data_IF_287000271798
#
_entry.id   IF_287000271798
#
_cell.length_a   1.000
_cell.length_b   1.000
_cell.length_c   1.000
_cell.angle_alpha   90.00
_cell.angle_beta   90.00
_cell.angle_gamma   90.00
#
_symmetry.space_group_name_H-M   'P 1'
#
loop_
_entity.id
_entity.type
_entity.pdbx_description
1 polymer ?
#
# COMPACT_ATOMS: atom_id res chain seq x y z
N UNK A 1 -20.43 17.02 19.26
CA UNK A 1 -20.38 16.56 17.84
C UNK A 1 -19.68 14.89 17.74
N UNK A 2 -21.24 14.23 18.08
CA UNK A 2 -20.77 12.76 18.04
C UNK A 2 -20.29 12.29 16.75
N UNK A 3 -18.95 12.57 16.55
CA UNK A 3 -18.55 12.03 14.91
C UNK A 3 -18.93 10.88 14.25
N UNK A 4 -19.91 10.28 14.04
CA UNK A 4 -20.25 9.29 13.47
C UNK A 4 -19.07 8.90 12.79
N UNK A 5 -18.06 8.05 13.48
CA UNK A 5 -17.23 7.16 12.43
C UNK A 5 -17.33 5.63 12.01
N UNK A 6 -16.96 5.10 11.16
CA UNK A 6 -17.21 4.34 10.47
C UNK A 6 -15.87 3.27 10.05
N UNK A 7 -16.12 2.11 10.12
CA UNK A 7 -15.43 1.16 9.82
C UNK A 7 -14.46 0.92 8.88
N UNK A 8 -12.79 1.44 8.30
CA UNK A 8 -12.42 1.08 7.04
C UNK A 8 -11.99 0.04 6.95
N UNK A 9 -10.99 -0.52 7.94
CA UNK A 9 -9.99 -1.47 7.68
C UNK A 9 -9.87 -2.37 9.06
N UNK A 10 -9.62 -3.62 8.83
CA UNK A 10 -9.63 -4.48 10.28
C UNK A 10 -7.95 -4.79 10.37
N UNK A 11 -7.44 -4.19 10.65
CA UNK A 11 -5.41 -4.30 11.38
C UNK A 11 -5.50 -6.27 12.19
N UNK A 12 -4.66 -6.66 11.42
CA UNK A 12 -4.35 -8.11 12.34
C UNK A 12 -3.24 -8.03 13.68
N UNK A 13 -2.77 -6.61 13.63
CA UNK A 13 -1.98 -6.49 14.47
C UNK A 13 -1.78 -5.19 15.09
N UNK A 14 -0.56 -4.37 16.27
CA UNK A 14 -0.51 -2.82 16.38
C UNK A 14 0.08 -2.71 15.07
N UNK A 15 1.00 -3.14 15.05
CA UNK A 15 1.97 -2.25 13.84
C UNK A 15 1.37 -1.99 12.87
N UNK A 16 0.65 -3.17 12.01
CA UNK A 16 -0.14 -2.59 10.91
C UNK A 16 -1.27 -1.75 10.87
N UNK A 17 -1.68 -1.59 12.18
CA UNK A 17 -2.81 -0.42 12.98
C UNK A 17 -2.08 0.82 12.56
N UNK A 18 -0.78 0.56 13.10
CA UNK A 18 0.27 2.12 13.16
C UNK A 18 0.09 2.62 11.63
N UNK A 19 0.70 1.87 11.11
CA UNK A 19 1.46 2.17 9.79
C UNK A 19 -0.16 2.63 8.95
N UNK A 20 -1.15 2.00 8.86
CA UNK A 20 -2.74 2.09 8.31
C UNK A 20 -2.94 3.79 8.65
N UNK A 21 -2.80 3.79 9.84
CA UNK A 21 -3.13 5.29 10.74
C UNK A 21 -2.23 6.16 10.04
N UNK A 22 -1.17 6.32 10.26
CA UNK A 22 -0.35 7.13 9.86
C UNK A 22 0.13 7.41 8.30
N UNK A 23 -0.36 6.29 7.51
CA UNK A 23 -0.88 6.63 6.33
C UNK A 23 -2.06 7.46 5.80
N UNK A 24 -3.17 7.55 6.76
CA UNK A 24 -4.57 8.21 6.63
C UNK A 24 -4.01 9.73 7.14
N UNK A 25 -3.04 9.77 8.01
CA UNK A 25 -2.56 10.98 9.05
C UNK A 25 -1.99 11.91 7.86
N UNK A 26 -0.93 11.16 6.90
CA UNK A 26 -0.57 12.15 5.54
C UNK A 26 -1.51 12.67 4.90
N UNK A 27 -2.53 12.22 4.46
CA UNK A 27 -3.72 12.33 3.61
C UNK A 27 -4.58 13.65 4.83
N UNK A 28 -4.41 14.14 5.90
CA UNK A 28 -5.19 14.50 6.78
C UNK A 28 -6.79 14.08 6.90
N UNK A 29 -6.58 12.47 7.00
CA UNK A 29 -8.13 11.87 7.52
C UNK A 29 -7.83 11.41 9.03
N UNK A 30 -8.33 12.27 9.60
CA UNK A 30 -8.51 11.49 11.42
C UNK A 30 -8.76 10.43 11.14
N UNK A 31 -7.89 8.85 11.75
CA UNK A 31 -8.71 7.77 11.93
C UNK A 31 -8.26 7.66 13.37
N UNK A 32 -9.04 6.68 13.91
CA UNK A 32 -9.04 6.07 15.25
C UNK A 32 -9.41 4.90 15.69
N UNK A 33 -8.33 4.04 16.40
CA UNK A 33 -8.20 2.66 17.10
C UNK A 33 -9.59 1.98 17.58
N UNK A 34 -10.50 1.20 17.61
CA UNK A 34 -11.03 0.88 18.28
C UNK A 34 -10.79 -0.89 18.12
N UNK A 35 -9.69 -1.12 19.72
CA UNK A 35 -9.90 -2.36 19.68
C UNK A 35 -10.88 -3.24 20.56
N UNK A 36 -11.12 -3.90 20.05
CA UNK A 36 -12.48 -5.33 20.95
C UNK A 36 -11.45 -5.43 21.86
N UNK A 37 -12.26 -4.69 23.61
CA UNK A 37 -11.46 -4.44 24.63
C UNK A 37 -12.03 -6.73 24.83
N UNK A 38 -10.95 -7.26 25.43
CA UNK A 38 -11.02 -8.64 25.98
C UNK A 38 -11.78 -9.35 27.07
N UNK A 39 -12.86 -8.26 27.19
CA UNK A 39 -14.01 -8.00 28.56
C UNK A 39 -15.19 -8.21 28.34
N UNK A 40 -15.72 -8.51 26.72
CA UNK A 40 -16.78 -8.71 26.56
C UNK A 40 -17.25 -10.25 25.83
N UNK A 41 -17.23 -10.69 27.14
CA UNK A 41 -18.54 -12.08 26.77
C UNK A 41 -19.39 -11.77 26.98
N UNK A 42 -19.90 -11.58 25.56
CA UNK A 42 -21.63 -12.20 25.22
C UNK A 42 -21.78 -11.68 24.32
N UNK A 43 -22.39 -12.86 23.38
CA UNK A 43 -22.49 -13.29 22.20
C UNK A 43 -22.21 -12.06 21.05
N UNK A 44 -21.55 -12.88 19.78
CA UNK A 44 -22.13 -12.22 18.67
C UNK A 44 -21.72 -11.32 17.94
N UNK A 45 -20.18 -10.65 17.48
CA UNK A 45 -19.42 -10.03 16.90
C UNK A 45 -18.45 -10.57 16.04
N UNK A 46 -18.56 -10.69 15.01
CA UNK A 46 -17.60 -11.49 14.43
C UNK A 46 -16.25 -10.81 13.66
N UNK A 47 -15.34 -10.04 14.70
CA UNK A 47 -14.30 -9.57 14.49
C UNK A 47 -13.68 -11.11 14.51
N UNK A 48 -12.69 -11.28 14.04
CA UNK A 48 -11.53 -12.10 13.50
C UNK A 48 -10.63 -11.69 15.42
N UNK A 49 -10.88 -12.89 16.27
CA UNK A 49 -9.84 -13.06 17.37
C UNK A 49 -8.51 -12.04 17.37
N UNK A 50 -8.68 -10.42 18.05
CA UNK A 50 -7.69 -10.14 18.37
C UNK A 50 -7.11 -9.15 17.26
N UNK A 51 -8.02 -8.93 16.64
CA UNK A 51 -8.00 -7.63 15.37
C UNK A 51 -8.46 -5.82 16.06
N UNK A 52 -7.92 -5.19 15.33
CA UNK A 52 -7.83 -3.82 15.61
C UNK A 52 -8.56 -2.87 14.19
N UNK A 53 -9.48 -2.53 14.67
CA UNK A 53 -10.54 -1.92 13.62
C UNK A 53 -10.06 -0.67 13.50
N UNK A 54 -9.63 -0.09 12.67
CA UNK A 54 -9.66 1.56 12.22
C UNK A 54 -10.77 2.19 11.39
N UNK A 55 -11.12 3.35 12.21
CA UNK A 55 -12.49 3.93 12.13
C UNK A 55 -11.88 5.38 11.44
N UNK A 56 -12.38 5.84 10.60
CA UNK A 56 -12.86 7.52 10.30
C UNK A 56 -14.08 8.21 10.44
N UNK A 57 -14.16 9.29 10.31
CA UNK A 57 -15.29 10.22 9.84
C UNK A 57 -16.02 9.67 8.74
N UNK A 58 -17.54 9.06 8.42
CA UNK A 58 -18.34 8.92 7.59
C UNK A 58 -18.17 9.87 6.49
N UNK A 59 -17.76 11.16 6.72
CA UNK A 59 -17.72 12.11 5.46
C UNK A 59 -16.33 11.50 4.61
N UNK A 60 -15.38 11.17 5.33
CA UNK A 60 -14.19 10.77 4.93
C UNK A 60 -13.83 9.33 4.19
N UNK A 61 -14.69 8.20 4.35
CA UNK A 61 -14.76 6.76 4.53
C UNK A 61 -14.44 7.02 2.91
N UNK A 62 -14.88 7.10 1.83
CA UNK A 62 -14.52 6.96 0.28
C UNK A 62 -12.75 7.21 0.11
N UNK A 63 -13.00 8.21 0.84
CA UNK A 63 -11.34 8.83 1.03
C UNK A 63 -10.35 7.61 1.38
N UNK A 64 -10.46 7.10 3.03
CA UNK A 64 -9.38 6.22 3.28
C UNK A 64 -9.96 5.07 2.57
N UNK A 65 -11.10 4.20 2.47
CA UNK A 65 -10.45 3.31 1.89
C UNK A 65 -9.87 3.61 0.00
N UNK A 66 -10.50 3.92 -0.87
CA UNK A 66 -8.84 4.86 -1.75
C UNK A 66 -7.93 4.84 -1.94
N UNK A 67 -7.34 5.06 -0.57
CA UNK A 67 -6.25 5.04 -0.04
C UNK A 67 -5.61 3.72 0.42
N UNK A 68 -6.57 2.94 0.96
CA UNK A 68 -6.18 1.48 1.29
C UNK A 68 -6.50 0.68 0.69
N UNK A 69 -6.70 0.80 -0.23
CA UNK A 69 -6.87 -0.06 -1.80
C UNK A 69 -5.54 0.31 -2.35
N UNK A 70 -4.92 1.42 -2.09
CA UNK A 70 -3.91 1.28 -3.27
C UNK A 70 -2.75 1.18 -1.96
N UNK A 71 -2.79 1.28 -1.19
CA UNK A 71 -1.75 0.32 -0.24
C UNK A 71 -1.53 -0.75 -0.53
N UNK A 72 -2.66 -1.79 -0.80
CA UNK A 72 -2.88 -3.17 -1.09
C UNK A 72 -2.09 -2.93 -2.47
N UNK A 73 -2.36 -2.40 -3.69
CA UNK A 73 -2.00 -2.60 -4.96
C UNK A 73 -0.28 -2.37 -4.93
N UNK A 74 0.30 -1.20 -3.91
CA UNK A 74 1.77 -0.91 -4.28
C UNK A 74 2.57 -2.48 -3.47
N UNK A 75 1.99 -3.30 -3.02
CA UNK A 75 2.76 -4.64 -2.69
C UNK A 75 2.51 -5.84 -3.84
N UNK A 76 1.73 -4.96 -4.92
CA UNK A 76 1.94 -5.67 -6.40
C UNK A 76 2.57 -5.49 -7.32
N UNK A 77 3.06 -3.90 -7.34
CA UNK A 77 3.93 -3.54 -8.29
C UNK A 77 5.22 -3.70 -8.36
N UNK A 78 5.72 -4.94 -8.02
CA UNK A 78 7.43 -5.29 -8.06
C UNK A 78 7.25 -6.23 -9.13
N UNK A 79 5.81 -6.55 -10.57
CA UNK A 79 6.54 -7.46 -11.19
C UNK A 79 5.98 -6.08 -12.65
N UNK A 80 7.12 -6.23 -13.58
CA UNK A 80 7.03 -5.64 -14.75
C UNK A 80 8.00 -4.32 -15.32
N UNK A 81 9.03 -4.17 -15.31
CA UNK A 81 9.45 -3.80 -16.29
C UNK A 81 10.89 -4.70 -17.06
N UNK A 82 10.71 -5.45 -17.51
CA UNK A 82 11.79 -5.80 -18.28
C UNK A 82 11.64 -4.61 -19.68
N UNK A 83 12.87 -3.97 -19.30
CA UNK A 83 13.41 -2.94 -20.63
C UNK A 83 13.51 -4.04 -21.79
N UNK A 84 13.04 -4.40 -22.94
CA UNK A 84 13.15 -4.63 -24.12
C UNK A 84 14.21 -3.82 -24.81
N UNK A 85 14.95 -4.27 -24.29
CA UNK A 85 16.61 -3.13 -24.95
C UNK A 85 16.71 -3.86 -26.43
N UNK A 86 15.74 -2.60 -27.10
CA UNK A 86 15.98 -2.53 -28.88
C UNK A 86 17.53 -3.05 -29.35
N UNK A 87 18.33 -3.58 -29.57
CA UNK A 87 19.60 -3.56 -29.59
C UNK A 87 19.08 -2.59 -31.43
N UNK A 88 18.92 -1.45 -31.86
CA UNK A 88 19.07 -0.74 -32.64
C UNK A 88 21.03 -1.21 -33.43
N UNK A 89 21.04 -2.01 -34.30
CA UNK A 89 22.17 -1.83 -35.64
C UNK A 89 22.60 -0.51 -35.86
N UNK A 90 24.13 -0.88 -35.04
CA UNK A 90 24.97 0.67 -35.28
C UNK A 90 26.51 -0.33 -36.65
N UNK A 91 25.56 -0.05 -37.72
CA UNK A 91 26.84 -0.79 -38.49
C UNK A 91 27.52 0.84 -38.98
N UNK A 92 28.65 1.19 -38.85
CA UNK A 92 29.91 1.56 -39.31
C UNK A 92 31.45 1.87 -38.72
N UNK A 93 32.07 1.72 -39.04
CA UNK A 93 33.09 1.92 -40.25
C UNK A 93 34.53 1.81 -40.11
N UNK A 94 34.98 0.38 -40.39
CA UNK A 94 36.75 -0.23 -40.34
C UNK A 94 37.35 -0.03 -41.55
N UNK A 95 37.49 0.73 -42.08
CA UNK A 95 38.37 1.12 -43.40
C UNK A 95 39.58 2.16 -42.81
N UNK A 96 40.90 1.54 -42.30
CA UNK A 96 41.78 1.98 -42.45
C UNK A 96 43.11 0.84 -42.47
N UNK A 97 43.79 0.86 -43.80
CA UNK A 97 44.83 0.38 -44.12
C UNK A 97 46.15 0.27 -43.35
N UNK A 98 47.24 -0.46 -44.13
CA UNK A 98 48.65 -0.82 -43.79
C UNK A 98 49.13 -1.10 -42.54
N UNK A 99 50.37 -2.08 -42.32
CA UNK A 99 51.62 -2.79 -42.85
C UNK A 99 52.23 -3.05 -42.05
N UNK A 100 53.34 -3.79 -42.84
CA UNK A 100 53.88 -5.05 -43.32
C UNK A 100 54.64 -5.60 -41.27
N UNK A 101 54.96 -7.07 -41.44
CA UNK A 101 55.81 -7.63 -40.65
C UNK A 101 55.25 -8.57 -40.34
N UNK A 102 56.07 -10.20 -40.45
CA UNK A 102 57.48 -10.43 -41.08
C UNK A 102 57.43 -12.02 -41.51
#
# INVERSE_FOLDING_TARGET
MSKDNEIVYWAENEAEAVVVIAQLEQYHIPAVKLREGFGAMNSLSFGIFGQIAIAVPKDRVSEAEAIILAMDEDETEWETEEIEESEEDFESDEDDSEESVS
#
